data_IF_467694916872
#
_entry.id   IF_467694916872
#
_cell.length_a   1.000
_cell.length_b   1.000
_cell.length_c   1.000
_cell.angle_alpha   90.00
_cell.angle_beta   90.00
_cell.angle_gamma   90.00
#
_symmetry.space_group_name_H-M   'P 1'
#
loop_
_entity.id
_entity.type
_entity.pdbx_description
1 polymer ?
#
# COMPACT_ATOMS: atom_id res chain seq x y z
N UNK A 1 2.85 -9.37 0.75
CA UNK A 1 4.40 -8.94 0.26
C UNK A 1 5.18 -8.16 1.10
N UNK A 2 6.41 -8.26 1.81
CA UNK A 2 7.14 -6.86 2.30
C UNK A 2 7.52 -5.68 1.05
N UNK A 3 7.59 -5.15 1.57
CA UNK A 3 8.15 -3.65 0.49
C UNK A 3 9.98 -3.70 0.53
N UNK A 4 10.59 -2.54 -0.40
CA UNK A 4 11.68 -2.58 -0.55
C UNK A 4 11.68 -0.44 -0.11
N UNK A 5 12.85 -0.65 0.07
CA UNK A 5 13.61 1.26 -0.36
C UNK A 5 13.89 1.07 -1.51
N UNK A 6 13.81 2.31 -2.22
CA UNK A 6 14.67 2.90 -3.60
C UNK A 6 15.39 3.65 -3.52
N UNK A 7 16.58 4.18 -3.99
CA UNK A 7 17.29 4.95 -4.17
C UNK A 7 16.63 6.04 -5.30
N UNK A 8 16.04 5.16 -6.60
CA UNK A 8 15.69 5.85 -7.55
C UNK A 8 14.49 4.89 -7.73
N UNK A 9 13.39 5.53 -8.60
CA UNK A 9 12.06 4.94 -9.06
C UNK A 9 11.61 5.61 -10.15
N UNK A 10 10.98 5.05 -11.42
CA UNK A 10 10.26 5.68 -12.53
C UNK A 10 9.07 5.70 -11.95
N UNK A 11 8.67 6.73 -12.82
CA UNK A 11 7.35 6.64 -12.81
C UNK A 11 6.23 7.25 -13.65
N UNK A 12 5.24 6.28 -14.07
CA UNK A 12 4.45 6.36 -15.05
C UNK A 12 2.99 6.62 -14.95
N UNK A 13 2.27 7.09 -15.92
CA UNK A 13 0.65 7.26 -15.65
C UNK A 13 0.02 5.46 -14.67
N UNK A 14 0.56 4.60 -14.72
CA UNK A 14 0.36 3.04 -13.87
C UNK A 14 1.00 3.50 -12.77
N UNK A 15 1.38 4.64 -12.33
CA UNK A 15 2.09 4.47 -10.59
C UNK A 15 3.78 4.33 -11.11
N UNK A 16 4.36 4.13 -9.75
CA UNK A 16 5.60 4.06 -9.79
C UNK A 16 6.26 2.31 -10.58
N UNK A 17 6.68 2.63 -11.20
CA UNK A 17 7.63 0.73 -12.35
C UNK A 17 7.57 -0.17 -11.41
N UNK A 18 6.88 -1.16 -11.41
CA UNK A 18 6.91 -2.37 -10.78
C UNK A 18 6.46 -2.67 -9.21
N UNK A 19 5.74 -1.39 -8.75
CA UNK A 19 5.15 -1.41 -7.93
C UNK A 19 3.45 -2.27 -8.07
N UNK A 20 3.45 -3.34 -7.04
CA UNK A 20 2.13 -3.90 -7.36
C UNK A 20 1.73 -4.82 -8.59
N UNK A 21 3.06 -5.51 -9.37
CA UNK A 21 3.05 -5.67 -10.59
C UNK A 21 2.24 -7.26 -10.61
N UNK A 22 2.41 -7.72 -9.50
CA UNK A 22 1.80 -9.23 -9.33
C UNK A 22 0.92 -9.22 -8.28
N UNK A 23 -0.11 -9.91 -8.61
CA UNK A 23 -1.02 -10.16 -6.86
C UNK A 23 -1.10 -11.87 -7.43
N UNK A 24 -1.92 -12.46 -5.73
CA UNK A 24 -2.58 -13.81 -6.03
C UNK A 24 -3.80 -13.37 -5.86
N UNK A 25 -4.67 -14.46 -6.65
CA UNK A 25 -6.13 -14.53 -7.02
C UNK A 25 -6.46 -15.54 -6.26
N UNK A 26 -7.60 -15.30 -4.87
CA UNK A 26 -8.08 -16.64 -4.99
C UNK A 26 -9.37 -17.35 -5.51
N UNK A 27 -9.08 -18.73 -6.11
CA UNK A 27 -9.40 -19.08 -6.96
C UNK A 27 -10.86 -19.44 -6.82
N UNK A 28 -11.35 -19.95 -5.27
CA UNK A 28 -12.69 -20.13 -4.90
C UNK A 28 -14.17 -18.83 -4.72
N UNK A 29 -13.13 -17.55 -4.99
CA UNK A 29 -13.68 -16.33 -4.94
C UNK A 29 -13.30 -15.55 -5.90
N UNK A 30 -12.53 -15.59 -6.88
CA UNK A 30 -12.29 -14.34 -7.64
C UNK A 30 -11.62 -13.47 -6.87
N UNK A 31 -11.63 -13.14 -6.23
CA UNK A 31 -10.85 -11.93 -4.89
C UNK A 31 -9.28 -11.89 -5.09
N UNK A 32 -8.74 -10.44 -5.25
CA UNK A 32 -7.13 -10.47 -5.08
C UNK A 32 -7.06 -10.75 -3.20
N UNK A 33 -6.53 -11.86 -3.06
CA UNK A 33 -5.34 -11.82 -1.63
C UNK A 33 -4.97 -10.91 -1.02
N UNK A 34 -5.24 -10.00 0.41
CA UNK A 34 -4.81 -8.89 1.02
C UNK A 34 -5.14 -9.43 2.19
N UNK A 35 -3.66 -9.15 2.79
CA UNK A 35 -3.40 -9.11 4.37
C UNK A 35 -4.77 -8.22 4.86
N UNK A 36 -5.65 -7.39 4.25
CA UNK A 36 -7.11 -6.87 5.12
C UNK A 36 -7.87 -7.36 5.42
N UNK A 37 -7.74 -8.60 5.32
CA UNK A 37 -8.43 -10.06 5.67
C UNK A 37 -7.59 -10.73 6.20
N UNK A 38 -6.64 -10.53 7.37
CA UNK A 38 -5.77 -11.52 8.16
C UNK A 38 -6.24 -12.80 8.68
N UNK A 39 -7.38 -12.45 8.49
CA UNK A 39 -8.33 -14.06 9.10
C UNK A 39 -8.72 -15.38 8.24
N UNK A 40 -7.71 -14.58 6.86
CA UNK A 40 -7.50 -15.82 5.60
C UNK A 40 -6.50 -16.05 5.04
N UNK A 41 -5.46 -14.67 5.20
CA UNK A 41 -4.29 -14.32 4.52
C UNK A 41 -3.09 -13.93 5.49
N UNK A 42 -3.00 -14.17 6.72
CA UNK A 42 -2.09 -14.11 8.12
C UNK A 42 -1.06 -13.84 7.78
N UNK A 43 -0.31 -14.61 6.62
CA UNK A 43 1.12 -15.01 6.78
C UNK A 43 1.67 -13.71 5.27
N UNK A 44 0.80 -13.24 3.92
CA UNK A 44 1.46 -12.38 3.57
C UNK A 44 2.36 -11.50 3.73
N UNK A 45 2.29 -10.74 4.75
CA UNK A 45 3.48 -9.91 5.12
C UNK A 45 5.18 -11.23 5.29
N UNK A 46 4.80 -12.21 5.71
CA UNK A 46 6.37 -12.73 5.45
C UNK A 46 6.69 -13.53 3.88
N UNK A 47 5.90 -13.37 3.03
CA UNK A 47 6.88 -13.06 1.44
C UNK A 47 7.51 -11.93 1.02
N UNK A 48 8.72 -12.22 0.35
CA UNK A 48 9.17 -11.07 -0.28
C UNK A 48 9.14 -11.71 -2.06
N UNK A 49 8.95 -10.40 -2.30
CA UNK A 49 9.36 -10.58 -3.80
C UNK A 49 10.86 -9.27 -4.38
N UNK A 50 11.09 -9.96 -5.15
CA UNK A 50 12.41 -8.63 -6.42
C UNK A 50 12.21 -9.47 -7.61
N UNK A 51 12.11 -8.13 -8.04
CA UNK A 51 12.40 -8.16 -10.10
C UNK A 51 13.56 -9.49 -10.45
N UNK A 52 13.65 -10.54 -10.86
CA UNK A 52 14.99 -11.12 -11.15
C UNK A 52 15.75 -9.92 -12.47
N UNK A 53 15.43 -9.54 -13.06
CA UNK A 53 15.80 -8.45 -13.65
C UNK A 53 15.98 -6.73 -13.40
N UNK A 54 17.00 -5.57 -13.69
CA UNK A 54 16.36 -4.56 -13.18
C UNK A 54 14.96 -4.32 -14.30
N UNK A 55 14.53 -3.10 -13.82
CA UNK A 55 13.17 -2.39 -14.34
C UNK A 55 13.12 -1.90 -15.58
N UNK A 56 13.21 -2.48 -16.63
CA UNK A 56 13.55 -1.61 -18.13
C UNK A 56 12.46 -0.75 -18.14
N UNK A 57 12.53 -0.13 -19.64
CA UNK A 57 11.84 1.35 -19.81
C UNK A 57 10.50 0.84 -20.64
N UNK A 58 10.40 -0.71 -21.07
CA UNK A 58 9.19 -0.97 -21.78
C UNK A 58 8.15 -1.35 -20.72
N UNK A 59 6.69 -1.71 -21.48
CA UNK A 59 5.80 -1.98 -20.72
C UNK A 59 5.61 -3.47 -20.14
N UNK A 60 6.89 -4.33 -20.63
CA UNK A 60 6.62 -5.26 -20.06
C UNK A 60 7.23 -5.88 -18.73
N UNK A 61 6.41 -6.65 -17.86
CA UNK A 61 6.35 -6.91 -16.48
C UNK A 61 7.46 -7.86 -16.51
N UNK A 62 8.96 -7.48 -15.71
CA UNK A 62 9.74 -9.09 -15.32
C UNK A 62 9.24 -9.75 -14.57
N UNK A 63 9.81 -10.75 -14.40
CA UNK A 63 9.54 -11.78 -13.51
C UNK A 63 9.88 -11.65 -12.19
N UNK A 64 9.15 -12.15 -11.25
CA UNK A 64 9.98 -11.81 -10.34
C UNK A 64 10.56 -13.52 -9.73
N UNK A 65 11.18 -12.68 -8.51
CA UNK A 65 11.75 -13.84 -7.48
C UNK A 65 11.09 -13.83 -6.33
N UNK A 66 10.20 -15.17 -5.90
CA UNK A 66 9.57 -14.92 -4.58
C UNK A 66 10.32 -15.92 -3.52
N UNK A 67 10.37 -15.13 -2.18
CA UNK A 67 11.10 -16.04 -1.34
C UNK A 67 9.57 -16.24 -0.04
N UNK A 68 9.48 -17.75 -0.27
CA UNK A 68 8.44 -17.98 0.86
C UNK A 68 8.59 -17.93 2.60
N UNK A 69 7.98 -17.64 3.39
CA UNK A 69 8.12 -18.30 4.69
C UNK A 69 9.46 -18.93 5.33
N UNK A 70 9.09 -20.37 4.25
CA UNK A 70 10.21 -21.24 4.71
C UNK A 70 11.47 -20.86 4.12
N UNK A 71 11.72 -20.29 3.33
CA UNK A 71 12.90 -19.83 2.94
C UNK A 71 12.70 -20.56 1.64
N UNK A 72 11.92 -21.06 0.99
CA UNK A 72 11.71 -21.48 -0.39
C UNK A 72 11.88 -20.30 -1.26
N UNK A 73 12.98 -19.94 -2.55
CA UNK A 73 12.61 -19.50 -3.62
C UNK A 73 12.11 -19.93 -5.10
N UNK A 74 11.01 -19.32 -5.53
CA UNK A 74 10.11 -19.60 -6.64
C UNK A 74 10.42 -18.34 -7.58
N UNK A 75 10.22 -18.81 -9.30
CA UNK A 75 9.62 -17.41 -9.67
C UNK A 75 8.67 -17.26 -10.29
N UNK A 76 8.09 -16.66 -10.65
CA UNK A 76 6.57 -16.33 -11.12
C UNK A 76 6.25 -16.44 -12.40
N UNK A 77 7.33 -17.38 -13.29
CA UNK A 77 7.58 -18.28 -14.91
C UNK A 77 7.82 -19.26 -14.38
N UNK A 78 7.38 -19.99 -13.47
CA UNK A 78 7.42 -21.52 -12.94
C UNK A 78 6.21 -21.73 -13.24
N UNK A 79 6.06 -23.25 -13.91
CA UNK A 79 4.72 -23.86 -13.95
C UNK A 79 4.11 -24.23 -13.21
N UNK A 80 4.75 -24.49 -11.76
CA UNK A 80 4.66 -24.77 -10.48
C UNK A 80 4.04 -23.88 -9.50
N UNK A 81 4.38 -22.49 -9.78
CA UNK A 81 4.61 -21.25 -9.04
C UNK A 81 2.89 -21.52 -8.19
N UNK A 82 1.72 -21.70 -9.16
CA UNK A 82 0.73 -21.57 -8.45
C UNK A 82 0.07 -22.71 -7.42
N UNK A 83 0.64 -24.17 -7.27
CA UNK A 83 0.56 -25.40 -7.18
C UNK A 83 1.43 -25.07 -5.69
N UNK A 84 2.50 -24.10 -5.49
CA UNK A 84 3.42 -23.99 -4.23
C UNK A 84 2.82 -22.80 -3.52
N UNK A 85 2.31 -21.82 -3.80
CA UNK A 85 1.20 -21.17 -3.45
C UNK A 85 0.23 -21.50 -2.56
N UNK A 86 -0.18 -22.44 -3.23
CA UNK A 86 -1.29 -23.12 -2.65
C UNK A 86 -1.31 -23.96 -1.79
N UNK A 87 -0.81 -24.28 -1.76
CA UNK A 87 -0.31 -25.43 -0.75
C UNK A 87 0.12 -24.57 0.64
N UNK A 88 1.64 -23.50 -0.08
CA UNK A 88 2.18 -22.98 1.22
C UNK A 88 1.05 -22.00 2.22
N UNK A 89 0.20 -21.29 1.51
CA UNK A 89 -1.26 -21.01 2.02
C UNK A 89 -2.64 -21.45 2.28
N UNK A 90 -2.14 -23.23 2.26
CA UNK A 90 -3.61 -23.32 2.33
C UNK A 90 -4.72 -23.42 1.80
N UNK A 91 -4.80 -22.68 0.61
CA UNK A 91 -6.06 -22.42 -0.39
C UNK A 91 -5.94 -22.13 -1.99
N UNK A 92 -6.60 -22.74 -2.22
CA UNK A 92 -6.48 -22.30 -3.61
C UNK A 92 -5.97 -21.62 -4.76
N UNK A 93 -5.20 -21.12 -5.23
CA UNK A 93 -4.70 -19.72 -5.74
C UNK A 93 -3.64 -19.48 -7.12
N UNK A 94 -3.81 -18.50 -7.77
CA UNK A 94 -3.36 -18.32 -8.93
C UNK A 94 -2.60 -16.44 -8.74
N UNK A 95 -1.42 -16.75 -9.22
CA UNK A 95 -0.51 -15.78 -9.81
C UNK A 95 -0.37 -14.62 -10.77
N UNK A 96 -1.26 -13.84 -10.75
CA UNK A 96 -1.83 -13.11 -11.90
C UNK A 96 -0.86 -11.66 -12.13
N UNK A 97 -0.21 -11.39 -12.93
CA UNK A 97 0.49 -9.70 -13.55
C UNK A 97 -0.32 -9.39 -13.95
N UNK A 98 -1.66 -9.11 -13.85
CA UNK A 98 -3.06 -8.11 -14.35
C UNK A 98 -3.90 -8.44 -13.57
N UNK A 99 -4.75 -7.24 -13.32
CA UNK A 99 -5.70 -7.58 -12.38
C UNK A 99 -7.12 -8.11 -13.22
N UNK A 100 -8.31 -8.43 -12.64
CA UNK A 100 -9.50 -9.05 -13.37
C UNK A 100 -10.55 -7.18 -13.63
N UNK A 101 -10.90 -7.21 -14.59
CA UNK A 101 -11.80 -6.34 -15.18
C UNK A 101 -12.52 -5.76 -13.88
N UNK A 102 -12.85 -6.14 -12.73
CA UNK A 102 -13.57 -5.58 -11.78
C UNK A 102 -13.14 -6.34 -10.19
N UNK A 103 -11.62 -5.69 -9.87
CA UNK A 103 -10.74 -6.15 -8.67
C UNK A 103 -11.58 -5.81 -7.77
N UNK A 104 -11.72 -7.00 -6.72
CA UNK A 104 -12.16 -6.76 -5.40
C UNK A 104 -11.33 -7.41 -4.36
N UNK A 105 -11.08 -7.14 -3.15
CA UNK A 105 -10.42 -7.96 -2.42
C UNK A 105 -11.80 -8.11 -0.86
N UNK A 106 -11.11 -8.76 0.09
CA UNK A 106 -12.14 -8.87 1.44
C UNK A 106 -10.98 -8.11 2.30
N UNK A 107 -12.09 -6.98 3.27
CA UNK A 107 -11.65 -6.30 4.43
C UNK A 107 -12.15 -6.74 5.76
N UNK A 108 -11.35 -6.71 6.81
CA UNK A 108 -11.64 -7.45 8.16
C UNK A 108 -11.95 -6.06 8.79
N UNK A 109 -12.82 -5.40 9.51
CA UNK A 109 -12.80 -4.72 10.28
C UNK A 109 -12.86 -4.94 11.78
N UNK A 110 -11.64 -4.37 12.58
CA UNK A 110 -11.58 -4.47 13.62
C UNK A 110 -12.30 -3.97 14.91
N UNK A 111 -12.24 -4.20 15.87
CA UNK A 111 -12.86 -3.99 16.87
C UNK A 111 -12.21 -2.83 17.59
N UNK A 112 -12.52 -1.65 16.84
CA UNK A 112 -11.82 -0.18 17.30
C UNK A 112 -12.61 1.00 16.78
N UNK A 113 -13.13 1.56 17.91
CA UNK A 113 -14.14 2.54 18.01
C UNK A 113 -13.34 3.66 16.79
N UNK A 114 -14.59 4.24 16.08
CA UNK A 114 -14.65 5.06 15.04
C UNK A 114 -14.62 4.52 13.81
N UNK A 115 -14.32 2.91 13.74
CA UNK A 115 -14.40 2.43 12.41
C UNK A 115 -15.97 2.01 12.06
N UNK A 116 -15.98 1.53 11.05
CA UNK A 116 -17.38 1.27 10.51
C UNK A 116 -17.47 -0.34 10.51
N UNK A 117 -18.34 -1.13 10.75
CA UNK A 117 -18.54 -2.87 9.94
C UNK A 117 -17.56 -3.04 11.42
N UNK A 118 -17.44 -2.92 12.67
CA UNK A 118 -16.78 -3.52 13.18
C UNK A 118 -16.97 -4.93 13.35
N UNK A 119 -15.55 -5.50 13.82
CA UNK A 119 -15.60 -7.20 13.71
C UNK A 119 -16.39 -8.15 12.24
N UNK A 120 -16.86 -7.69 11.22
CA UNK A 120 -17.29 -7.86 10.18
C UNK A 120 -15.99 -7.73 8.92
N UNK A 121 -16.30 -8.85 8.32
CA UNK A 121 -15.53 -8.17 6.54
C UNK A 121 -16.19 -8.27 5.69
N UNK A 122 -16.27 -7.26 4.73
CA UNK A 122 -17.18 -6.21 3.62
C UNK A 122 -15.95 -6.76 1.93
N UNK A 123 -16.72 -6.58 1.50
CA UNK A 123 -16.33 -6.84 0.03
C UNK A 123 -16.01 -5.60 -0.12
N UNK A 124 -14.39 -5.03 -0.81
CA UNK A 124 -13.98 -3.53 -1.20
C UNK A 124 -13.60 -3.90 -2.44
N UNK A 125 -14.23 -2.86 -3.49
CA UNK A 125 -13.77 -2.73 -4.79
C UNK A 125 -12.35 -1.93 -4.69
N UNK A 126 -11.58 -2.47 -5.74
CA UNK A 126 -10.41 -2.40 -5.92
C UNK A 126 -9.76 -0.91 -7.20
N UNK A 127 -8.83 -0.39 -7.35
CA UNK A 127 -8.64 0.49 -8.41
C UNK A 127 -9.24 1.68 -9.01
N UNK A 128 -10.16 2.13 -8.08
CA UNK A 128 -11.01 3.22 -8.49
C UNK A 128 -10.61 4.45 -8.98
N UNK A 129 -9.32 4.75 -8.37
CA UNK A 129 -8.91 5.76 -9.01
C UNK A 129 -7.22 5.34 -9.60
N UNK A 130 -6.99 4.49 -10.10
CA UNK A 130 -6.26 3.81 -11.05
C UNK A 130 -6.06 3.43 -12.27
N UNK A 131 -5.32 2.77 -13.28
CA UNK A 131 -5.65 2.61 -14.26
C UNK A 131 -6.12 1.20 -14.59
N UNK A 132 -7.07 0.91 -15.37
CA UNK A 132 -7.23 -0.95 -15.80
C UNK A 132 -5.85 -1.83 -15.31
N UNK A 133 -6.16 -2.92 -14.96
CA UNK A 133 -5.80 -4.12 -15.10
C UNK A 133 -4.34 -3.82 -13.97
N UNK A 134 -5.05 -3.29 -12.81
CA UNK A 134 -3.51 -2.50 -11.43
C UNK A 134 -4.36 -3.34 -10.97
N UNK A 135 -3.71 -3.49 -9.46
CA UNK A 135 -3.61 -4.35 -7.84
C UNK A 135 -3.35 -3.28 -6.91
N UNK A 136 -3.70 -1.79 -7.39
CA UNK A 136 -3.38 -0.63 -6.63
C UNK A 136 -5.41 -1.04 -5.56
N UNK A 137 -5.10 -0.48 -4.55
CA UNK A 137 -6.42 -0.75 -3.73
C UNK A 137 -7.47 0.52 -4.37
N UNK A 138 -6.72 2.02 -4.23
CA UNK A 138 -7.77 2.75 -4.82
C UNK A 138 -6.69 3.41 -5.74
N UNK A 139 -5.54 4.20 -5.35
CA UNK A 139 -4.94 4.94 -6.52
C UNK A 139 -3.29 4.75 -6.91
N UNK A 140 -2.50 4.85 -7.91
CA UNK A 140 -1.41 4.16 -7.82
C UNK A 140 -0.06 4.76 -6.99
N UNK A 141 -0.18 5.58 -6.55
CA UNK A 141 1.21 6.88 -5.38
C UNK A 141 -0.28 6.75 -4.39
N UNK A 142 0.71 6.27 -3.00
CA UNK A 142 0.80 6.52 -1.89
C UNK A 142 2.15 7.40 -1.24
N UNK A 143 1.63 8.33 -0.85
CA UNK A 143 2.55 9.41 -0.11
C UNK A 143 2.29 9.82 1.38
N UNK A 144 3.35 9.69 2.41
CA UNK A 144 2.78 9.80 3.80
C UNK A 144 4.12 11.04 4.24
N UNK A 145 3.95 11.92 4.84
CA UNK A 145 5.43 12.54 5.61
C UNK A 145 5.73 12.14 6.98
N UNK A 146 6.93 12.88 7.01
CA UNK A 146 7.75 12.12 8.16
C UNK A 146 6.89 13.02 9.27
N UNK A 147 6.28 14.74 8.93
CA UNK A 147 5.66 15.27 10.43
C UNK A 147 4.55 14.11 10.71
N UNK A 148 3.63 13.30 9.94
CA UNK A 148 2.55 12.65 10.18
C UNK A 148 3.10 11.64 10.94
N UNK A 149 4.22 11.03 10.92
CA UNK A 149 4.77 9.50 11.70
C UNK A 149 5.19 10.32 12.69
N UNK A 150 5.85 12.19 12.98
CA UNK A 150 6.24 12.26 14.39
C UNK A 150 5.41 12.06 14.99
N UNK A 151 4.25 13.32 14.56
CA UNK A 151 3.11 13.17 14.83
C UNK A 151 2.60 11.51 16.07
N UNK A 152 2.23 10.89 15.30
CA UNK A 152 1.60 9.76 15.54
C UNK A 152 2.81 8.97 16.99
N UNK A 153 3.96 9.31 16.77
CA UNK A 153 4.75 8.82 17.86
C UNK A 153 4.88 9.73 18.86
N UNK A 154 4.58 11.07 18.95
CA UNK A 154 4.35 11.79 20.19
C UNK A 154 2.81 11.51 20.95
N UNK A 155 1.76 11.54 19.96
CA UNK A 155 0.72 10.48 21.40
C UNK A 155 0.52 9.14 21.32
N UNK A 156 1.37 8.20 20.74
CA UNK A 156 1.46 7.28 20.98
C UNK A 156 3.06 6.65 21.40
N UNK A 157 3.76 7.00 22.12
CA UNK A 157 5.53 6.97 22.36
C UNK A 157 5.59 5.32 22.37
N UNK A 158 4.92 4.64 22.77
CA UNK A 158 5.16 3.02 22.85
C UNK A 158 5.13 2.25 21.28
N UNK A 159 4.31 3.28 20.68
CA UNK A 159 3.64 2.39 19.23
C UNK A 159 4.96 2.45 18.23
N UNK A 160 5.42 1.24 17.77
CA UNK A 160 6.23 1.36 16.72
C UNK A 160 5.49 1.86 15.46
N UNK A 161 5.81 3.29 15.35
CA UNK A 161 5.32 3.96 14.26
C UNK A 161 6.23 3.80 12.97
N UNK A 162 6.28 2.77 12.55
CA UNK A 162 7.49 2.85 11.13
C UNK A 162 6.56 2.90 9.99
N UNK A 163 7.68 3.31 8.68
CA UNK A 163 6.78 3.84 7.77
C UNK A 163 6.28 2.89 7.21
N UNK A 164 6.85 1.46 7.03
CA UNK A 164 6.28 0.20 6.74
C UNK A 164 5.25 -0.64 6.75
N UNK A 165 4.89 0.10 7.67
CA UNK A 165 3.34 -0.39 8.58
C UNK A 165 2.36 0.62 7.73
N UNK A 166 2.73 1.43 7.07
CA UNK A 166 1.50 2.50 6.27
C UNK A 166 1.56 1.99 4.56
N UNK A 167 2.87 1.43 4.51
CA UNK A 167 3.15 1.15 2.84
C UNK A 167 2.84 1.94 1.79
N UNK A 168 3.73 3.32 2.25
CA UNK A 168 3.71 4.30 1.40
C UNK A 168 4.43 4.11 0.12
N UNK A 169 4.53 4.47 -0.98
CA UNK A 169 5.27 4.43 -2.54
C UNK A 169 6.35 5.77 -2.34
N UNK A 170 5.95 6.79 -1.17
CA UNK A 170 7.25 7.59 -1.04
C UNK A 170 6.82 8.86 0.56
N UNK A 171 7.64 8.70 0.58
CA UNK A 171 8.15 9.72 2.52
C UNK A 171 8.30 10.92 1.58
N UNK A 172 7.76 11.69 2.46
CA UNK A 172 8.38 13.18 1.79
C UNK A 172 8.55 13.80 3.27
N UNK A 173 9.87 13.92 3.31
CA UNK A 173 10.57 14.68 4.67
C UNK A 173 10.20 16.18 4.89
N UNK A 174 9.61 16.52 5.97
CA UNK A 174 9.10 18.02 6.46
C UNK A 174 10.17 18.73 7.42
N UNK A 175 10.34 19.88 7.00
CA UNK A 175 11.95 20.62 8.18
C UNK A 175 11.22 19.98 9.71
N UNK A 176 12.31 19.72 10.25
CA UNK A 176 12.54 19.21 11.48
C UNK A 176 11.50 20.45 12.74
N UNK A 177 10.73 19.81 13.46
CA UNK A 177 9.74 20.37 14.61
C UNK A 177 8.44 20.50 13.64
N UNK A 178 7.97 20.20 12.76
CA UNK A 178 6.36 19.75 12.36
C UNK A 178 5.98 18.40 12.87
N UNK A 179 5.38 18.59 13.24
CA UNK A 179 4.24 17.67 13.92
C UNK A 179 2.83 17.67 14.02
N UNK A 180 2.30 17.28 12.96
CA UNK A 180 0.85 17.58 12.42
C UNK A 180 0.49 16.28 11.17
N UNK A 181 -0.36 16.52 10.75
CA UNK A 181 -1.02 15.85 9.68
C UNK A 181 -1.09 16.35 8.18
N UNK A 182 0.34 17.25 7.57
CA UNK A 182 0.54 18.10 7.53
C UNK A 182 -0.01 17.66 5.95
N UNK A 183 -0.11 16.50 4.81
CA UNK A 183 -0.33 16.22 3.88
C UNK A 183 -1.80 16.16 3.66
N UNK A 184 -2.43 16.29 5.13
CA UNK A 184 -4.10 16.17 4.75
C UNK A 184 -4.88 17.46 4.40
N UNK A 185 -3.74 18.82 4.04
CA UNK A 185 -3.98 20.00 3.08
C UNK A 185 -3.94 20.08 1.92
N UNK A 186 -2.97 18.55 1.22
CA UNK A 186 -2.73 18.60 0.31
C UNK A 186 -3.64 18.20 -1.09
N UNK A 187 -4.96 17.88 -0.28
CA UNK A 187 -5.75 17.34 -1.12
C UNK A 187 -6.49 18.06 -2.27
N UNK A 188 -6.80 17.90 -3.50
CA UNK A 188 -7.04 18.65 -4.01
C UNK A 188 -5.35 19.82 -5.01
N UNK A 189 -4.73 19.52 -3.98
CA UNK A 189 -3.38 20.21 -4.52
C UNK A 189 -2.34 19.06 -5.61
N UNK A 190 -1.68 20.14 -6.78
CA UNK A 190 -0.79 19.07 -7.30
C UNK A 190 0.86 19.11 -6.46
N UNK A 191 1.54 17.64 -6.97
CA UNK A 191 2.95 17.55 -6.27
C UNK A 191 3.63 17.99 -7.31
N UNK A 192 4.62 18.53 -7.22
CA UNK A 192 6.12 18.44 -8.13
C UNK A 192 7.10 18.40 -7.40
N UNK A 193 7.67 16.94 -7.92
CA UNK A 193 8.61 16.40 -7.43
C UNK A 193 9.86 16.37 -8.00
N UNK A 194 11.27 16.52 -7.83
CA UNK A 194 12.16 16.82 -8.65
C UNK A 194 12.04 17.68 -9.54
N UNK A 195 12.54 17.34 -11.10
CA UNK A 195 12.08 18.21 -12.05
C UNK A 195 11.25 17.40 -13.02
N UNK A 196 10.74 16.65 -13.25
CA UNK A 196 10.27 15.57 -14.09
C UNK A 196 8.82 15.63 -13.53
N UNK A 197 8.26 14.87 -12.36
CA UNK A 197 7.13 14.49 -11.96
C UNK A 197 6.05 14.74 -11.58
N UNK A 198 5.14 15.12 -11.72
CA UNK A 198 4.04 15.71 -11.37
C UNK A 198 2.94 14.89 -10.86
N UNK A 199 2.20 14.95 -9.85
CA UNK A 199 1.25 13.83 -8.99
C UNK A 199 0.36 15.09 -9.12
N UNK A 200 -1.38 14.45 -8.98
CA UNK A 200 -2.43 14.92 -8.40
C UNK A 200 -2.82 14.20 -6.85
N UNK A 201 -2.86 15.51 -5.84
CA UNK A 201 -3.59 14.79 -5.12
C UNK A 201 -5.31 14.46 -4.62
N UNK A 202 -5.58 13.16 -4.56
CA UNK A 202 -7.01 12.99 -4.99
C UNK A 202 -8.11 12.91 -3.62
N UNK A 203 -7.19 12.48 -2.82
CA UNK A 203 -8.05 12.08 -1.22
C UNK A 203 -7.04 11.72 -0.66
N UNK A 204 -7.33 11.57 1.00
CA UNK A 204 -6.81 10.90 2.24
C UNK A 204 -6.85 9.55 1.74
N UNK A 205 -5.64 8.86 2.30
CA UNK A 205 -5.58 7.46 2.62
C UNK A 205 -6.17 6.97 4.38
N UNK A 206 -7.47 6.35 4.11
CA UNK A 206 -7.66 5.31 4.76
C UNK A 206 -6.85 4.40 5.42
N UNK A 207 -6.88 3.93 6.21
CA UNK A 207 -6.13 3.01 7.40
C UNK A 207 -6.94 1.87 7.89
N UNK A 208 -6.52 0.65 7.75
CA UNK A 208 -7.26 -0.37 7.49
C UNK A 208 -6.47 -1.18 8.89
N UNK A 209 -7.15 -2.85 9.43
CA UNK A 209 -6.51 -3.38 9.98
C UNK A 209 -4.59 -4.06 9.82
N UNK A 210 -4.37 -3.55 8.76
CA UNK A 210 -2.69 -3.75 7.89
C UNK A 210 -1.55 -3.32 8.32
N UNK A 211 -2.21 -2.17 9.03
CA UNK A 211 -1.42 -1.26 9.52
C UNK A 211 -0.86 -1.79 11.59
N UNK A 212 -1.65 -2.28 12.06
CA UNK A 212 -1.89 -3.14 13.03
C UNK A 212 -1.32 -4.59 12.71
N UNK A 213 -0.81 -5.06 11.83
CA UNK A 213 -0.35 -6.79 11.77
C UNK A 213 1.02 -6.99 11.82
N UNK A 214 1.75 -8.06 12.26
CA UNK A 214 3.21 -8.28 12.32
C UNK A 214 3.53 -8.09 11.17
N UNK A 215 4.54 -7.53 10.77
CA UNK A 215 5.43 -7.37 9.43
C UNK A 215 7.10 -7.34 10.39
N UNK A 216 8.05 -8.79 9.75
CA UNK A 216 8.70 -9.26 10.43
C UNK A 216 9.60 -9.18 11.73
N UNK A 217 10.14 -8.05 12.05
CA UNK A 217 10.45 -7.67 13.45
C UNK A 217 9.65 -6.60 14.26
N UNK A 218 8.47 -6.23 13.67
CA UNK A 218 7.42 -5.79 13.96
C UNK A 218 6.30 -6.27 14.59
N UNK A 219 5.66 -6.45 15.59
CA UNK A 219 5.13 -7.17 16.28
C UNK A 219 3.55 -6.09 16.20
N UNK A 220 2.47 -7.69 16.36
CA UNK A 220 1.32 -6.84 16.36
C UNK A 220 0.99 -6.03 17.24
N UNK A 221 -0.10 -4.65 16.40
CA UNK A 221 0.00 -3.45 17.61
C UNK A 221 -1.41 -3.12 17.04
N UNK A 222 -2.56 -3.34 17.76
CA UNK A 222 -3.81 -2.51 17.10
C UNK A 222 -3.60 -1.07 17.96
N UNK A 223 -3.04 -0.80 18.33
CA UNK A 223 -2.69 0.88 19.18
C UNK A 223 -2.45 2.26 18.07
N UNK A 224 -1.64 0.84 16.84
CA UNK A 224 -1.37 1.32 15.67
C UNK A 224 -2.91 2.26 15.46
N UNK A 225 -3.48 1.63 14.69
CA UNK A 225 -4.89 2.25 13.94
C UNK A 225 -5.89 2.76 14.75
N UNK A 226 -5.75 2.48 16.23
CA UNK A 226 -6.34 3.50 17.19
C UNK A 226 -6.00 4.88 17.36
N UNK A 227 -4.82 5.18 17.42
CA UNK A 227 -3.99 5.99 17.23
C UNK A 227 -4.37 6.98 15.78
N UNK A 228 -4.43 6.49 15.29
CA UNK A 228 -4.61 7.29 13.45
C UNK A 228 -6.09 7.53 13.79
N UNK A 229 -7.09 6.41 14.29
CA UNK A 229 -8.55 7.14 14.62
C UNK A 229 -9.37 7.81 15.61
N UNK A 230 -8.05 8.28 16.76
CA UNK A 230 -7.96 9.16 17.82
C UNK A 230 -7.67 10.31 17.26
N UNK A 231 -7.03 10.70 16.41
CA UNK A 231 -6.11 11.76 16.15
C UNK A 231 -6.14 12.25 14.91
N UNK A 232 -6.57 10.89 14.05
CA UNK A 232 -6.68 12.19 12.56
C UNK A 232 -7.92 10.73 11.61
N UNK A 233 -9.01 11.21 12.38
CA UNK A 233 -10.14 10.54 11.66
C UNK A 233 -10.76 11.64 10.62
N UNK A 234 -10.56 11.62 9.73
CA UNK A 234 -11.06 12.39 8.66
C UNK A 234 -12.36 12.31 8.28
N UNK A 235 -13.47 13.45 7.25
CA UNK A 235 -14.50 13.22 6.73
C UNK A 235 -14.00 12.93 5.22
N UNK A 236 -14.08 11.62 4.80
CA UNK A 236 -13.29 11.11 3.38
C UNK A 236 -14.82 11.25 2.55
N UNK A 237 -14.93 12.91 1.93
CA UNK A 237 -16.41 12.94 0.49
C UNK A 237 -16.87 12.01 -0.07
N UNK A 238 -15.81 11.47 -0.64
CA UNK A 238 -16.09 10.28 -1.90
C UNK A 238 -17.01 8.77 -1.29
N UNK A 239 -16.39 8.91 0.16
CA UNK A 239 -17.07 7.51 1.04
C UNK A 239 -18.02 8.09 1.89
N UNK A 240 -18.67 9.46 1.65
CA UNK A 240 -19.70 9.84 2.61
C UNK A 240 -19.17 9.22 4.39
N UNK A 241 -18.00 8.82 4.78
CA UNK A 241 -17.63 8.45 5.94
C UNK A 241 -16.09 9.50 6.53
N UNK A 242 -16.15 9.25 8.29
CA UNK A 242 -15.07 10.01 8.86
C UNK A 242 -14.18 8.05 8.70
N UNK A 243 -12.96 8.34 8.22
CA UNK A 243 -12.31 7.50 8.80
C UNK A 243 -10.74 7.66 9.53
N UNK A 244 -10.18 6.72 9.95
CA UNK A 244 -8.55 7.27 10.24
C UNK A 244 -7.71 7.08 8.75
N UNK A 245 -7.36 8.49 8.78
CA UNK A 245 -5.97 8.24 7.52
C UNK A 245 -4.80 8.57 8.05
N UNK A 246 -4.06 8.41 7.60
CA UNK A 246 -2.09 8.56 7.48
C UNK A 246 -1.65 8.44 5.98
N UNK A 247 -1.74 9.50 5.60
CA UNK A 247 -0.68 9.93 4.32
C UNK A 247 -2.36 10.39 2.88
N UNK A 248 -1.78 10.40 1.74
CA UNK A 248 -2.65 10.74 0.97
C UNK A 248 -2.34 9.78 -0.31
N UNK A 249 -3.48 9.51 -1.27
CA UNK A 249 -3.46 8.82 -2.27
C UNK A 249 -3.30 9.98 -3.76
N UNK A 250 -2.48 9.89 -4.57
CA UNK A 250 -1.97 10.80 -5.60
C UNK A 250 -2.41 9.93 -7.21
N UNK A 251 -2.73 10.52 -8.06
CA UNK A 251 -3.14 9.99 -9.07
C UNK A 251 -1.61 10.64 -10.05
N UNK A 252 -0.98 10.08 -11.43
CA UNK A 252 0.40 10.74 -11.65
C UNK A 252 0.06 11.58 -13.18
N UNK A 253 -0.13 12.89 -12.69
CA UNK A 253 -0.27 13.74 -14.11
C UNK A 253 0.77 13.96 -15.53
N UNK A 254 2.13 13.82 -14.82
CA UNK A 254 3.23 13.51 -15.44
C UNK A 254 3.69 12.47 -14.84
N UNK A 255 4.69 12.17 -15.95
CA UNK A 255 5.93 10.89 -15.20
C UNK A 255 7.09 11.43 -15.39
N UNK A 256 8.15 10.68 -14.85
CA UNK A 256 9.59 10.81 -14.92
C UNK A 256 9.87 10.26 -14.20
N UNK A 257 11.62 10.55 -13.34
CA UNK A 257 12.31 9.88 -12.84
C UNK A 257 12.44 10.27 -11.35
N UNK A 258 12.02 9.79 -10.16
CA UNK A 258 12.31 10.79 -8.84
C UNK A 258 13.46 9.74 -8.24
N UNK A 259 13.99 10.87 -7.58
CA UNK A 259 15.43 10.06 -6.49
C UNK A 259 15.15 10.09 -5.16
N UNK A 260 15.84 9.60 -3.75
CA UNK A 260 15.82 10.29 -2.94
C UNK A 260 16.39 11.38 -2.71
N UNK A 261 16.21 12.50 -1.88
CA UNK A 261 16.43 13.98 -1.79
C UNK A 261 15.83 14.76 -2.43
N UNK A 262 15.49 14.34 -3.94
CA UNK A 262 14.01 15.19 -4.85
C UNK A 262 13.40 16.57 -3.60
N UNK A 263 13.43 17.99 -4.46
CA UNK A 263 12.56 18.17 -3.54
C UNK A 263 10.85 18.15 -3.39
N UNK A 264 10.18 18.17 -3.59
CA UNK A 264 8.91 18.69 -3.56
C UNK A 264 7.85 19.57 -3.15
N UNK A 265 7.14 20.29 -3.98
CA UNK A 265 6.48 21.28 -3.84
C UNK A 265 5.01 21.36 -4.08
N UNK A 266 4.03 22.05 -3.30
CA UNK A 266 2.67 21.82 -3.23
C UNK A 266 2.19 22.50 -4.03
N UNK A 267 1.45 22.49 -5.17
CA UNK A 267 1.26 23.77 -6.14
C UNK A 267 -0.36 23.99 -5.83
#
# INVERSE_FOLDING_TARGET
MAGEELNLARVTARGLVGDRAYALVDNSTGKVASAKNPRKWSTLFDYFAAFVEPLGTGDDTPPVRITLPSGETVSSQQSTVNKIFSSALGREVTLMSSAPDSPSLEEYWPDIDGLPNRETVTDESMALGAPPGTFFDFAPVHLVTSATIDRLREVLPQGRFEVRRFRPNIVVEVSSGVKDFVENAWVGHSLRIGAEVCLSVVILCPRCVMTTLPQSDLPADPGILRAAAQHNRVNIAPLGQALPSVGVYATVVRGGTIRRGDSVVVE
#
